data_IF_940332869855
#
_entry.id   IF_940332869855
#
_cell.length_a   1.000
_cell.length_b   1.000
_cell.length_c   1.000
_cell.angle_alpha   90.00
_cell.angle_beta   90.00
_cell.angle_gamma   90.00
#
_symmetry.space_group_name_H-M   'P 1'
#
loop_
_entity.id
_entity.type
_entity.pdbx_description
1 polymer ?
#
# COMPACT_ATOMS: atom_id res chain seq x y z
N UNK A 1 61.79 -37.25 -3.48
CA UNK A 1 62.36 -35.52 -4.09
C UNK A 1 62.68 -35.84 -5.31
N UNK A 2 61.97 -36.45 -6.70
CA UNK A 2 62.87 -36.63 -8.10
C UNK A 2 61.84 -36.72 -8.96
N UNK A 3 60.54 -36.17 -8.57
CA UNK A 3 59.89 -35.78 -9.63
C UNK A 3 59.48 -34.27 -10.67
N UNK A 4 60.24 -33.67 -10.22
CA UNK A 4 61.09 -32.05 -11.14
C UNK A 4 61.35 -31.97 -12.02
N UNK A 5 61.29 -33.08 -12.95
CA UNK A 5 62.67 -33.18 -13.93
C UNK A 5 61.84 -33.59 -15.59
N UNK A 6 61.23 -34.25 -15.33
CA UNK A 6 60.56 -34.76 -16.33
C UNK A 6 58.49 -34.72 -16.24
N UNK A 7 58.41 -34.31 -16.24
CA UNK A 7 56.63 -33.50 -15.99
C UNK A 7 56.66 -33.00 -17.59
N UNK A 8 55.68 -33.68 -18.50
CA UNK A 8 55.04 -32.55 -19.52
C UNK A 8 54.26 -31.85 -19.19
N UNK A 9 54.55 -30.45 -19.50
CA UNK A 9 53.34 -29.10 -18.84
C UNK A 9 51.95 -29.49 -19.20
N UNK A 10 51.36 -30.69 -19.87
CA UNK A 10 50.35 -30.53 -20.17
C UNK A 10 49.84 -31.27 -18.51
N UNK A 11 50.33 -32.47 -18.34
CA UNK A 11 50.50 -33.38 -17.17
C UNK A 11 50.20 -32.04 -15.81
N UNK A 12 51.14 -31.45 -16.38
CA UNK A 12 51.12 -30.07 -14.72
C UNK A 12 49.83 -29.47 -14.87
N UNK A 13 49.52 -28.49 -15.66
CA UNK A 13 48.32 -27.63 -15.78
C UNK A 13 46.83 -28.79 -15.87
N UNK A 14 47.02 -29.44 -16.18
CA UNK A 14 45.85 -30.60 -15.65
C UNK A 14 45.80 -31.36 -14.36
N UNK A 15 46.79 -31.37 -13.50
CA UNK A 15 46.97 -31.43 -11.89
C UNK A 15 46.73 -30.15 -11.27
N UNK A 16 47.00 -28.89 -11.61
CA UNK A 16 46.92 -28.18 -11.31
C UNK A 16 45.14 -27.36 -11.58
N UNK A 17 44.46 -27.81 -12.73
CA UNK A 17 43.19 -27.71 -12.80
C UNK A 17 42.28 -28.38 -11.90
N UNK A 18 42.88 -30.05 -11.72
CA UNK A 18 42.26 -30.91 -10.82
C UNK A 18 42.00 -30.34 -9.10
N UNK A 19 43.26 -29.77 -9.19
CA UNK A 19 43.68 -29.44 -7.40
C UNK A 19 42.26 -28.04 -7.41
N UNK A 20 42.80 -27.30 -8.48
CA UNK A 20 41.63 -25.92 -8.80
C UNK A 20 40.07 -26.46 -8.10
N UNK A 21 39.19 -27.52 -9.14
CA UNK A 21 38.37 -27.82 -9.09
C UNK A 21 37.71 -28.86 -7.61
N UNK A 22 38.77 -29.22 -7.25
CA UNK A 22 38.81 -29.73 -5.76
C UNK A 22 38.18 -28.89 -4.66
N UNK A 23 39.34 -27.94 -4.37
CA UNK A 23 38.72 -26.62 -3.71
C UNK A 23 37.77 -25.92 -4.16
N UNK A 24 37.40 -25.68 -5.31
CA UNK A 24 36.10 -25.17 -4.97
C UNK A 24 34.96 -25.60 -4.79
N UNK A 25 34.88 -27.42 -4.93
CA UNK A 25 33.91 -28.11 -3.91
C UNK A 25 33.74 -27.80 -2.58
N UNK A 26 35.43 -27.92 -2.52
CA UNK A 26 35.25 -27.72 -0.90
C UNK A 26 34.81 -26.31 -0.38
N UNK A 27 35.16 -25.25 -1.04
CA UNK A 27 34.39 -23.58 -1.07
C UNK A 27 32.99 -23.84 -0.59
N UNK A 28 32.54 -24.68 -1.49
CA UNK A 28 30.38 -24.65 -2.68
C UNK A 28 29.90 -25.35 -1.04
N UNK A 29 31.11 -26.33 -0.36
CA UNK A 29 30.39 -27.57 0.87
C UNK A 29 30.20 -26.67 2.10
N UNK A 30 31.57 -25.30 2.43
CA UNK A 30 31.87 -25.45 3.66
C UNK A 30 30.28 -24.55 4.60
N UNK A 31 30.34 -25.12 4.95
CA UNK A 31 29.24 -24.54 6.43
C UNK A 31 29.60 -23.02 7.20
N UNK A 32 28.32 -22.21 6.58
CA UNK A 32 28.91 -20.81 7.66
C UNK A 32 28.67 -20.78 9.20
N UNK A 33 29.97 -20.77 9.16
CA UNK A 33 30.31 -20.90 11.07
C UNK A 33 29.44 -19.83 11.80
N UNK A 34 28.88 -18.83 11.48
CA UNK A 34 27.53 -17.79 11.90
C UNK A 34 26.11 -18.64 11.52
N UNK A 35 24.99 -18.42 12.31
CA UNK A 35 23.64 -18.74 11.19
C UNK A 35 23.15 -17.27 11.54
N UNK A 36 23.30 -17.15 10.05
CA UNK A 36 22.44 -15.82 9.41
C UNK A 36 21.22 -16.00 9.04
N UNK A 37 20.66 -16.53 9.95
CA UNK A 37 18.81 -17.16 9.69
C UNK A 37 18.27 -15.92 10.35
N UNK A 38 17.23 -15.19 9.95
CA UNK A 38 16.53 -14.30 10.52
C UNK A 38 16.17 -14.51 12.08
N UNK A 39 16.33 -13.33 13.03
CA UNK A 39 15.58 -13.72 14.07
C UNK A 39 14.42 -14.17 14.52
N UNK A 40 13.99 -14.88 15.60
CA UNK A 40 12.68 -14.98 15.65
C UNK A 40 12.06 -13.63 16.19
N UNK A 41 11.22 -13.41 15.03
CA UNK A 41 10.83 -11.91 15.47
C UNK A 41 9.49 -12.58 16.45
N UNK A 42 9.54 -12.47 17.90
CA UNK A 42 8.32 -12.05 18.72
C UNK A 42 7.29 -10.92 18.28
N UNK A 43 6.38 -11.55 17.07
CA UNK A 43 5.32 -10.68 16.91
C UNK A 43 4.35 -10.58 17.95
N UNK A 44 4.06 -9.84 18.34
CA UNK A 44 3.15 -9.87 19.90
C UNK A 44 1.63 -9.99 18.84
N UNK A 45 1.32 -11.17 18.69
CA UNK A 45 0.06 -11.60 18.28
C UNK A 45 -1.35 -10.75 18.67
N UNK A 46 -1.48 -10.61 19.68
CA UNK A 46 -2.87 -9.88 20.26
C UNK A 46 -2.13 -9.06 21.66
N UNK A 47 -2.55 -7.63 20.92
CA UNK A 47 -2.31 -6.52 21.40
C UNK A 47 -3.59 -6.03 22.77
N UNK A 48 -3.78 -6.99 23.49
CA UNK A 48 -4.91 -7.52 24.34
C UNK A 48 -5.42 -5.74 25.36
N UNK A 49 -4.17 -5.09 25.54
CA UNK A 49 -4.16 -3.71 26.02
C UNK A 49 -4.80 -2.40 25.13
N UNK A 50 -4.47 -2.79 23.73
CA UNK A 50 -5.17 -2.02 22.95
C UNK A 50 -6.65 -2.25 22.52
N UNK A 51 -6.64 -3.66 22.93
CA UNK A 51 -8.22 -3.64 22.95
C UNK A 51 -9.30 -3.44 23.85
N UNK A 52 -8.40 -3.42 25.14
CA UNK A 52 -9.10 -3.39 26.16
C UNK A 52 -9.30 -1.50 26.49
N UNK A 53 -8.11 -0.84 26.18
CA UNK A 53 -8.45 0.86 25.96
C UNK A 53 -9.63 1.19 24.70
N UNK A 54 -9.60 0.19 23.86
CA UNK A 54 -10.77 0.78 22.95
C UNK A 54 -12.35 0.58 23.39
N UNK A 55 -12.23 -0.79 24.55
CA UNK A 55 -13.63 -0.72 25.18
C UNK A 55 -14.01 -0.30 26.36
N UNK A 56 -12.75 0.50 27.23
CA UNK A 56 -13.33 1.26 28.12
C UNK A 56 -13.42 2.45 27.79
N UNK A 57 -12.73 3.18 26.46
CA UNK A 57 -12.80 4.08 25.70
C UNK A 57 -14.81 4.04 25.14
N UNK A 58 -15.09 2.74 24.88
CA UNK A 58 -16.29 2.75 24.18
C UNK A 58 -17.08 3.20 25.17
N UNK A 59 -16.80 2.27 26.07
CA UNK A 59 -17.75 2.44 27.23
C UNK A 59 -18.22 4.01 28.28
N UNK A 60 -17.76 4.33 27.99
CA UNK A 60 -17.44 5.64 28.43
C UNK A 60 -17.99 6.95 27.27
N UNK A 61 -17.81 6.66 26.54
CA UNK A 61 -18.84 7.17 25.51
C UNK A 61 -20.38 7.05 25.58
N UNK A 62 -20.75 5.17 25.40
CA UNK A 62 -21.62 5.27 26.11
C UNK A 62 -22.40 5.74 26.91
N UNK A 63 -21.98 5.69 28.06
CA UNK A 63 -21.99 6.33 29.53
C UNK A 63 -22.22 7.55 29.50
N UNK A 64 -21.78 8.50 28.61
CA UNK A 64 -21.77 10.37 28.28
C UNK A 64 -23.05 11.09 27.69
N UNK A 65 -23.44 9.42 26.80
CA UNK A 65 -24.59 9.64 25.68
C UNK A 65 -25.88 9.29 26.32
N UNK A 66 -25.75 8.46 26.92
CA UNK A 66 -26.91 7.91 28.14
C UNK A 66 -27.82 8.81 29.09
N UNK A 67 -26.32 9.58 29.72
CA UNK A 67 -26.03 11.11 30.73
C UNK A 67 -26.91 12.30 29.96
N UNK A 68 -26.40 12.41 28.42
CA UNK A 68 -26.80 13.40 27.75
C UNK A 68 -27.90 13.50 27.16
N UNK A 69 -28.72 12.58 27.41
CA UNK A 69 -30.35 11.59 26.55
C UNK A 69 -30.90 11.94 27.73
N UNK A 70 -30.51 11.31 29.08
CA UNK A 70 -31.19 12.31 29.86
C UNK A 70 -31.73 13.34 30.40
N UNK A 71 -30.65 14.43 29.84
CA UNK A 71 -30.77 15.79 30.13
C UNK A 71 -31.41 16.36 29.10
N UNK A 72 -31.14 15.80 27.95
CA UNK A 72 -32.19 15.94 27.18
C UNK A 72 -33.48 15.78 27.43
N UNK A 73 -33.98 14.90 27.91
CA UNK A 73 -35.16 14.44 28.03
C UNK A 73 -35.59 15.04 29.53
N UNK A 74 -34.59 15.47 30.32
CA UNK A 74 -34.93 16.06 31.84
C UNK A 74 -35.49 17.82 30.98
N UNK A 75 -34.99 18.63 29.88
CA UNK A 75 -35.00 19.93 29.76
C UNK A 75 -36.23 19.51 28.26
N UNK A 76 -36.73 18.74 27.92
CA UNK A 76 -37.87 18.61 27.21
C UNK A 76 -39.48 18.43 28.11
N UNK A 77 -39.37 17.33 29.14
CA UNK A 77 -40.32 16.97 30.08
C UNK A 77 -40.42 18.11 30.87
N UNK A 78 -39.64 19.29 31.43
CA UNK A 78 -39.68 20.23 32.06
C UNK A 78 -39.51 21.40 31.41
N UNK A 79 -41.07 21.95 30.69
CA UNK A 79 -41.47 23.06 30.32
C UNK A 79 -40.68 24.80 31.64
N UNK A 80 -39.42 24.83 31.36
CA UNK A 80 -39.46 26.10 31.58
C UNK A 80 -40.73 27.43 31.62
N UNK A 81 -40.81 27.68 32.86
CA UNK A 81 -42.10 28.78 33.17
C UNK A 81 -41.92 29.81 32.23
N UNK A 82 -40.52 29.73 30.97
CA UNK A 82 -41.07 30.89 30.00
C UNK A 82 -41.57 30.27 28.85
N UNK A 83 -42.17 29.01 29.11
CA UNK A 83 -42.92 28.51 27.81
C UNK A 83 -44.78 28.41 27.98
N UNK A 84 -45.02 28.73 29.24
CA UNK A 84 -46.34 29.63 29.57
C UNK A 84 -46.71 31.04 28.93
N UNK A 85 -45.63 31.50 28.88
CA UNK A 85 -45.77 33.20 28.73
C UNK A 85 -45.90 33.99 27.39
N UNK A 86 -45.98 32.75 26.43
CA UNK A 86 -45.94 33.48 25.07
C UNK A 86 -46.71 32.29 23.81
N UNK A 87 -47.84 32.10 23.98
CA UNK A 87 -48.59 31.79 23.07
C UNK A 87 -49.80 32.88 23.06
N UNK A 88 -50.23 33.97 23.54
CA UNK A 88 -50.52 35.19 23.20
C UNK A 88 -50.14 36.18 22.28
N UNK A 89 -50.27 36.03 21.14
CA UNK A 89 -50.17 37.00 20.10
C UNK A 89 -49.63 37.99 20.23
N UNK A 90 -48.59 38.45 20.83
CA UNK A 90 -47.86 39.70 20.71
C UNK A 90 -46.68 39.60 19.76
N UNK A 91 -47.50 40.55 18.86
CA UNK A 91 -46.92 40.89 17.19
C UNK A 91 -45.52 41.50 17.31
N UNK A 92 -44.58 40.55 17.32
CA UNK A 92 -43.09 40.69 17.37
C UNK A 92 -43.05 41.58 15.88
N UNK A 93 -43.72 43.44 15.91
CA UNK A 93 -43.64 43.76 14.58
C UNK A 93 -42.37 44.79 14.96
N UNK A 94 -41.33 44.91 15.74
CA UNK A 94 -40.36 45.69 16.16
C UNK A 94 -39.40 44.88 15.41
N UNK A 95 -39.27 43.35 15.53
CA UNK A 95 -37.69 42.42 15.31
C UNK A 95 -37.80 42.14 13.87
N UNK A 96 -38.93 42.11 13.10
CA UNK A 96 -38.82 41.92 11.31
C UNK A 96 -38.39 42.39 10.74
N UNK A 97 -37.98 44.35 10.76
CA UNK A 97 -37.21 44.48 9.59
C UNK A 97 -36.10 44.74 10.21
N UNK A 98 -35.48 44.83 11.58
CA UNK A 98 -33.84 44.67 11.57
C UNK A 98 -33.22 43.32 10.96
N UNK A 99 -34.27 41.94 11.14
CA UNK A 99 -34.07 40.97 10.33
C UNK A 99 -34.18 40.86 8.82
N UNK A 100 -35.08 41.10 8.16
CA UNK A 100 -34.99 41.27 6.56
C UNK A 100 -33.68 42.06 6.26
N UNK A 101 -33.51 43.86 6.96
CA UNK A 101 -32.45 44.32 6.65
C UNK A 101 -30.83 43.59 6.74
N UNK A 102 -31.00 42.93 7.98
CA UNK A 102 -29.59 42.04 8.26
C UNK A 102 -29.84 40.81 6.82
N UNK A 103 -30.86 39.83 6.50
CA UNK A 103 -30.78 39.09 5.40
C UNK A 103 -30.76 39.48 4.19
N UNK A 104 -30.77 40.86 3.75
CA UNK A 104 -30.26 41.69 2.67
C UNK A 104 -29.43 41.92 2.71
N UNK A 105 -28.70 42.81 3.46
CA UNK A 105 -27.08 42.39 3.79
C UNK A 105 -26.22 41.36 3.25
N UNK A 106 -26.98 40.30 4.05
CA UNK A 106 -25.74 38.54 3.59
C UNK A 106 -26.31 38.68 2.61
N UNK A 107 -27.13 38.72 1.72
CA UNK A 107 -27.37 38.31 0.34
C UNK A 107 -26.66 39.41 -0.78
N UNK A 108 -26.68 40.33 -0.15
CA UNK A 108 -25.72 41.93 -0.91
C UNK A 108 -24.18 41.34 -0.80
N UNK A 109 -23.51 40.68 0.06
CA UNK A 109 -22.41 40.36 0.34
C UNK A 109 -21.73 39.30 -0.14
N UNK A 110 -23.11 38.08 -0.04
CA UNK A 110 -22.83 36.89 -0.63
C UNK A 110 -22.90 36.72 -2.51
N UNK A 111 -23.38 38.10 -2.59
CA UNK A 111 -23.55 38.20 -4.17
C UNK A 111 -22.40 39.24 -4.94
N UNK A 112 -21.26 39.70 -3.97
CA UNK A 112 -20.40 39.93 -3.91
C UNK A 112 -19.10 39.25 -4.11
N UNK A 113 -19.23 38.05 -3.01
CA UNK A 113 -18.32 36.63 -2.73
C UNK A 113 -18.37 36.47 -3.91
N UNK A 114 -19.27 36.06 -4.66
CA UNK A 114 -19.98 34.92 -5.51
C UNK A 114 -19.39 35.63 -7.28
N UNK A 115 -19.46 37.16 -7.48
CA UNK A 115 -18.39 37.63 -8.15
C UNK A 115 -17.29 37.79 -8.38
N UNK A 116 -16.77 38.28 -6.93
CA UNK A 116 -15.06 37.75 -6.85
C UNK A 116 -14.65 36.52 -7.54
N UNK A 117 -15.28 35.47 -7.27
CA UNK A 117 -14.73 34.20 -6.92
C UNK A 117 -15.26 33.63 -8.70
N UNK A 118 -16.10 34.04 -9.26
CA UNK A 118 -16.64 34.06 -10.73
C UNK A 118 -15.26 35.01 -11.36
N UNK A 119 -15.31 35.93 -11.05
CA UNK A 119 -14.25 37.10 -11.77
C UNK A 119 -12.44 36.50 -11.39
N UNK A 120 -12.60 36.31 -10.29
CA UNK A 120 -10.74 34.97 -10.14
C UNK A 120 -10.52 34.20 -11.24
N UNK A 121 -9.73 34.70 -11.79
CA UNK A 121 -9.30 33.40 -12.91
C UNK A 121 -8.71 32.27 -11.93
N UNK A 122 -8.77 30.85 -11.94
CA UNK A 122 -7.92 30.15 -11.44
C UNK A 122 -6.31 29.93 -11.75
N UNK A 123 -5.33 30.29 -10.73
CA UNK A 123 -4.24 30.14 -11.44
C UNK A 123 -3.57 28.87 -11.53
N UNK A 124 -4.66 27.79 -11.22
CA UNK A 124 -3.97 26.58 -12.09
C UNK A 124 -4.75 26.15 -13.20
N UNK A 125 -3.81 25.98 -14.44
CA UNK A 125 -4.44 25.42 -15.66
C UNK A 125 -4.78 24.15 -15.57
N UNK A 126 -6.19 23.70 -15.41
CA UNK A 126 -7.23 22.65 -15.54
C UNK A 126 -6.57 21.47 -16.33
N UNK A 127 -6.32 22.42 -17.56
CA UNK A 127 -5.30 21.57 -18.82
C UNK A 127 -4.29 20.60 -18.42
N UNK A 128 -3.24 21.53 -17.56
CA UNK A 128 -1.83 20.91 -17.56
C UNK A 128 -1.70 20.18 -16.28
N UNK A 129 -3.24 20.22 -14.90
CA UNK A 129 -2.99 19.29 -14.08
C UNK A 129 -3.93 17.87 -14.56
N UNK A 130 -4.71 18.04 -15.32
CA UNK A 130 -5.29 16.56 -16.25
C UNK A 130 -3.93 15.88 -16.77
N UNK A 131 -3.21 17.06 -17.59
CA UNK A 131 -1.72 16.52 -18.62
C UNK A 131 -0.70 15.60 -16.87
N UNK A 132 -0.68 16.37 -16.12
CA UNK A 132 0.41 15.72 -15.05
C UNK A 132 -0.26 14.90 -14.32
N UNK A 133 -1.98 14.64 -14.24
CA UNK A 133 -2.23 13.23 -13.73
C UNK A 133 -2.02 12.07 -14.39
N UNK A 134 -2.29 12.22 -16.34
CA UNK A 134 -2.15 11.22 -17.18
C UNK A 134 -0.92 10.56 -16.42
N UNK A 135 0.43 11.51 -16.47
CA UNK A 135 1.91 10.97 -16.93
C UNK A 135 1.92 10.39 -15.53
N UNK A 136 1.04 10.98 -14.05
CA UNK A 136 1.61 10.00 -12.79
C UNK A 136 0.80 8.54 -13.75
N UNK A 137 -0.54 8.37 -13.35
CA UNK A 137 -0.92 7.09 -14.18
C UNK A 137 -0.31 6.46 -14.63
N UNK A 138 0.26 7.09 -15.84
CA UNK A 138 1.43 6.60 -16.86
C UNK A 138 2.49 5.69 -15.88
N UNK A 139 2.84 6.34 -15.28
CA UNK A 139 4.36 6.28 -14.14
C UNK A 139 3.99 5.24 -13.21
N UNK A 140 2.62 4.95 -12.72
CA UNK A 140 1.43 4.08 -12.08
C UNK A 140 1.49 2.68 -12.70
N UNK A 141 1.28 3.05 -13.52
CA UNK A 141 0.92 1.47 -14.25
C UNK A 141 2.05 1.05 -15.16
N UNK A 142 3.14 1.81 -15.17
CA UNK A 142 4.68 1.04 -15.15
C UNK A 142 5.41 0.60 -14.42
N UNK A 143 5.23 1.30 -13.49
CA UNK A 143 5.86 0.47 -11.78
C UNK A 143 5.12 -0.84 -11.29
N UNK A 144 4.43 -0.47 -11.80
CA UNK A 144 3.29 -1.67 -11.42
C UNK A 144 3.29 -3.24 -12.33
N UNK A 145 3.73 -2.91 -13.43
CA UNK A 145 4.34 -3.73 -14.70
C UNK A 145 5.46 -4.10 -14.58
N UNK A 146 6.71 -3.64 -14.00
CA UNK A 146 8.34 -3.52 -13.84
C UNK A 146 7.88 -4.37 -12.57
N UNK A 147 7.22 -4.42 -11.64
CA UNK A 147 7.17 -4.99 -10.47
C UNK A 147 6.75 -6.26 -10.45
N UNK A 148 5.92 -6.77 -11.20
CA UNK A 148 5.14 -8.09 -11.65
C UNK A 148 6.12 -8.90 -12.92
N UNK A 149 7.32 -8.41 -13.30
CA UNK A 149 7.66 -8.78 -14.16
C UNK A 149 9.18 -9.56 -13.17
N UNK A 150 9.35 -8.27 -11.99
CA UNK A 150 10.83 -9.37 -11.10
C UNK A 150 10.37 -10.56 -10.04
N UNK A 151 8.86 -10.54 -10.18
CA UNK A 151 8.26 -11.63 -9.19
C UNK A 151 8.50 -12.95 -10.25
N UNK A 152 7.87 -12.86 -11.66
CA UNK A 152 8.20 -13.65 -12.58
C UNK A 152 9.62 -14.50 -12.81
N UNK A 153 10.56 -13.77 -12.71
CA UNK A 153 11.98 -14.39 -12.81
C UNK A 153 12.42 -15.38 -11.53
N UNK A 154 11.70 -14.57 -10.19
CA UNK A 154 11.83 -15.73 -9.04
C UNK A 154 11.49 -17.21 -8.77
N UNK A 155 10.20 -17.39 -9.61
CA UNK A 155 9.76 -18.57 -9.93
C UNK A 155 10.31 -18.79 -10.37
N UNK A 156 11.14 -20.08 -10.55
CA UNK A 156 11.62 -21.02 -11.50
C UNK A 156 10.90 -21.68 -11.05
N UNK A 157 9.45 -22.83 -11.96
CA UNK A 157 8.65 -23.65 -11.78
C UNK A 157 9.25 -24.68 -10.74
N UNK A 158 8.44 -25.47 -10.41
CA UNK A 158 9.12 -26.74 -9.22
C UNK A 158 9.35 -27.75 -10.45
N UNK A 159 10.52 -28.09 -10.20
CA UNK A 159 11.01 -29.16 -10.88
C UNK A 159 10.27 -30.28 -10.65
N UNK A 160 9.08 -30.33 -11.32
CA UNK A 160 8.18 -31.90 -11.40
C UNK A 160 8.45 -32.10 -12.75
N UNK A 161 8.68 -33.34 -12.57
CA UNK A 161 9.13 -34.02 -13.95
C UNK A 161 7.90 -33.85 -15.18
N UNK A 162 8.77 -33.16 -15.87
CA UNK A 162 8.06 -32.53 -17.17
C UNK A 162 8.50 -33.08 -18.26
N UNK A 163 7.68 -34.41 -17.92
CA UNK A 163 8.06 -35.93 -19.18
C UNK A 163 7.92 -35.07 -20.68
N UNK A 164 6.58 -34.21 -20.62
CA UNK A 164 6.49 -33.43 -21.90
C UNK A 164 8.22 -33.03 -22.49
N UNK A 165 8.42 -31.96 -21.47
CA UNK A 165 9.31 -30.97 -22.06
C UNK A 165 10.72 -32.68 -22.86
N UNK A 166 10.38 -33.37 -21.64
CA UNK A 166 11.97 -34.23 -22.00
C UNK A 166 11.23 -35.02 -23.36
N UNK A 167 9.98 -35.44 -23.89
CA UNK A 167 9.21 -36.02 -25.01
C UNK A 167 9.98 -35.10 -26.11
N UNK A 168 9.43 -33.89 -26.11
CA UNK A 168 9.80 -32.57 -27.01
C UNK A 168 11.20 -32.61 -27.77
N UNK A 169 12.10 -32.55 -26.18
CA UNK A 169 13.86 -32.39 -26.64
C UNK A 169 14.56 -33.87 -27.42
N UNK A 170 13.98 -35.05 -26.79
CA UNK A 170 14.34 -36.35 -28.05
C UNK A 170 13.65 -36.23 -29.03
N UNK A 171 12.31 -35.66 -29.49
CA UNK A 171 11.33 -35.64 -30.95
C UNK A 171 12.30 -34.14 -31.54
N UNK A 172 12.85 -33.51 -31.11
CA UNK A 172 14.13 -32.79 -31.77
C UNK A 172 15.10 -33.13 -31.93
N UNK A 173 15.82 -33.84 -31.06
CA UNK A 173 17.07 -34.41 -31.37
C UNK A 173 17.33 -35.66 -32.48
N UNK A 174 15.94 -36.02 -32.54
CA UNK A 174 15.72 -37.17 -33.71
C UNK A 174 15.53 -36.42 -35.12
N UNK A 175 15.18 -35.37 -35.09
CA UNK A 175 14.67 -34.58 -36.25
C UNK A 175 16.28 -34.23 -36.57
N UNK A 176 16.81 -33.86 -35.58
CA UNK A 176 18.10 -32.96 -36.25
C UNK A 176 19.06 -34.26 -36.71
N UNK A 177 18.82 -35.37 -36.42
CA UNK A 177 19.71 -36.92 -36.78
C UNK A 177 19.29 -36.81 -37.98
N UNK A 178 18.00 -37.22 -38.18
CA UNK A 178 17.60 -37.32 -39.61
C UNK A 178 17.85 -36.45 -41.22
N UNK A 179 17.82 -34.87 -40.06
CA UNK A 179 19.14 -34.08 -41.39
C UNK A 179 20.23 -34.00 -41.00
N UNK A 180 20.57 -34.49 -40.51
CA UNK A 180 22.55 -34.77 -40.69
C UNK A 180 23.16 -35.97 -41.93
N UNK A 181 21.76 -37.11 -42.41
CA UNK A 181 21.79 -38.44 -43.10
C UNK A 181 21.26 -38.34 -44.26
N UNK A 182 21.18 -36.91 -44.57
CA UNK A 182 20.60 -36.18 -46.21
C UNK A 182 22.06 -35.90 -46.89
#
# INVERSE_FOLDING_TARGET
>A
MWSFLTSNPQVEETMQKQRHDKFKEVIKNAKPTIRVSRPQSHRVMNNSKKKQIKEDREMQIFKENQILLKKMMNIDSKPSGIHSFRTSSAKLTGRSHSRTQQQFKIFQENQRILRKLQSTSSHYSITKLEEENRYREYLKTNIRKKHKRNFSKTEKPPMGNDLIGQILRRRKERLERTQEIV
#
